data_IF_042879742217
#
_entry.id   IF_042879742217
#
_cell.length_a   1.000
_cell.length_b   1.000
_cell.length_c   1.000
_cell.angle_alpha   90.00
_cell.angle_beta   90.00
_cell.angle_gamma   90.00
#
_symmetry.space_group_name_H-M   'P 1'
#
loop_
_entity.id
_entity.type
_entity.pdbx_description
1 polymer ?
#
# COMPACT_ATOMS: atom_id res chain seq x y z
N UNK A 1 3.31 10.86 19.17
CA UNK A 1 2.98 11.51 17.49
C UNK A 1 1.02 11.76 18.02
N UNK A 2 0.59 13.22 17.58
CA UNK A 2 -0.71 13.34 17.48
C UNK A 2 -1.06 13.83 16.50
N UNK A 3 -2.87 13.88 16.31
CA UNK A 3 -3.01 14.59 15.05
C UNK A 3 -2.80 15.87 14.91
N UNK A 4 -2.89 16.67 15.51
CA UNK A 4 -2.91 18.22 16.22
C UNK A 4 -1.08 18.38 15.53
N UNK A 5 -0.22 17.97 15.61
CA UNK A 5 0.71 18.22 15.72
C UNK A 5 1.21 18.22 13.93
N UNK A 6 0.64 17.04 13.26
CA UNK A 6 0.68 16.44 12.42
C UNK A 6 -0.22 17.56 11.49
N UNK A 7 -1.30 18.09 11.52
CA UNK A 7 -2.10 18.88 11.30
C UNK A 7 -1.47 20.65 11.35
N UNK A 8 -1.18 20.79 12.33
CA UNK A 8 0.26 22.24 12.12
C UNK A 8 1.14 22.05 11.32
N UNK A 9 2.12 21.60 11.72
CA UNK A 9 3.39 21.16 10.06
C UNK A 9 2.70 21.06 8.87
N UNK A 10 1.58 20.31 8.50
CA UNK A 10 1.11 20.58 7.28
C UNK A 10 0.66 21.93 6.89
N UNK A 11 -0.24 22.84 7.78
CA UNK A 11 -0.67 23.96 7.53
C UNK A 11 0.71 24.84 6.78
N UNK A 12 1.90 24.10 8.26
CA UNK A 12 3.31 25.55 7.94
C UNK A 12 3.74 24.98 6.66
N UNK A 13 3.58 24.07 6.00
CA UNK A 13 4.49 23.19 5.25
C UNK A 13 3.81 22.70 3.85
N UNK A 14 2.92 23.77 3.41
CA UNK A 14 2.18 23.76 1.96
C UNK A 14 3.16 23.27 1.06
N UNK A 15 4.25 23.47 0.84
CA UNK A 15 5.40 22.84 -0.60
C UNK A 15 5.86 21.61 0.00
N UNK A 16 5.26 21.06 0.82
CA UNK A 16 5.65 19.90 0.77
C UNK A 16 5.55 18.69 -0.22
N UNK A 17 6.74 18.23 -0.62
CA UNK A 17 7.24 17.33 -0.97
C UNK A 17 7.23 16.00 -1.25
N UNK A 18 7.34 15.78 -0.01
CA UNK A 18 7.79 14.47 0.81
C UNK A 18 7.45 14.35 2.03
N UNK A 19 6.51 13.54 2.27
CA UNK A 19 6.59 13.47 3.65
C UNK A 19 6.55 11.93 4.49
N UNK A 20 7.03 11.28 5.09
CA UNK A 20 7.40 10.12 5.73
C UNK A 20 7.19 10.28 7.29
N UNK A 21 6.57 9.52 7.70
CA UNK A 21 6.42 9.27 9.35
C UNK A 21 6.53 7.71 9.80
N UNK A 22 7.00 7.36 11.07
CA UNK A 22 7.14 6.22 10.89
C UNK A 22 7.24 6.39 12.75
N UNK A 23 5.85 6.23 13.05
CA UNK A 23 5.48 6.15 14.77
C UNK A 23 6.07 4.46 15.42
N UNK A 24 6.66 4.37 16.09
CA UNK A 24 7.39 3.35 16.44
C UNK A 24 6.40 2.60 17.22
N UNK A 25 6.61 1.28 17.10
CA UNK A 25 5.31 0.44 17.14
C UNK A 25 4.13 0.13 15.85
N UNK A 26 3.49 -0.93 16.44
CA UNK A 26 2.52 -1.54 15.51
C UNK A 26 0.83 -0.52 15.88
N UNK A 27 0.19 -0.14 15.03
CA UNK A 27 -1.09 0.30 15.55
C UNK A 27 -1.17 1.12 16.64
N UNK A 28 -0.17 2.36 16.44
CA UNK A 28 -0.21 3.82 17.47
C UNK A 28 -0.98 4.50 17.32
N UNK A 29 -2.19 4.75 18.37
CA UNK A 29 -3.17 5.68 17.89
C UNK A 29 -2.11 7.12 18.28
N UNK A 30 -3.22 8.37 17.90
CA UNK A 30 -2.55 9.64 18.68
C UNK A 30 -2.30 9.28 20.25
N UNK A 31 -1.26 10.00 20.92
CA UNK A 31 -0.88 10.21 21.92
C UNK A 31 -1.63 10.50 23.14
N UNK A 32 -2.67 11.43 22.62
CA UNK A 32 -3.27 12.36 23.51
C UNK A 32 -4.57 12.02 23.37
N UNK A 33 -5.15 11.85 22.53
CA UNK A 33 -6.66 11.56 22.36
C UNK A 33 -7.25 9.60 22.06
N UNK A 34 -5.64 9.59 21.73
CA UNK A 34 -6.39 7.74 21.75
C UNK A 34 -6.87 7.47 20.20
N UNK A 35 -7.48 8.51 19.26
CA UNK A 35 -8.10 8.41 18.19
C UNK A 35 -6.68 7.76 17.40
N UNK A 36 -7.00 7.12 15.84
CA UNK A 36 -6.53 6.99 15.08
C UNK A 36 -5.99 8.00 14.55
N UNK A 37 -4.92 8.30 13.78
CA UNK A 37 -4.07 9.23 13.35
C UNK A 37 -4.09 9.30 11.94
N UNK A 38 -6.06 9.29 11.18
CA UNK A 38 -6.62 9.92 9.92
C UNK A 38 -6.84 10.80 9.66
N UNK A 39 -6.89 11.74 10.87
CA UNK A 39 -7.04 13.64 10.48
C UNK A 39 -5.45 13.73 9.84
N UNK A 40 -4.68 13.38 11.18
CA UNK A 40 -3.44 14.08 10.46
C UNK A 40 -3.09 13.94 9.29
N UNK A 41 -3.09 12.20 8.62
CA UNK A 41 -2.67 12.35 7.58
C UNK A 41 -3.23 12.95 6.17
N UNK A 42 -4.76 12.91 6.94
CA UNK A 42 -5.43 13.49 5.86
C UNK A 42 -5.01 14.91 5.66
N UNK A 43 -4.95 15.52 6.85
CA UNK A 43 -4.46 16.97 6.60
C UNK A 43 -3.20 17.00 5.75
N UNK A 44 -2.48 16.16 6.11
CA UNK A 44 -0.76 16.55 5.06
C UNK A 44 -1.60 16.34 3.52
N UNK A 45 -2.45 15.40 2.74
CA UNK A 45 -2.76 15.20 1.64
C UNK A 45 -3.74 16.47 1.70
N UNK A 46 -4.37 16.82 2.57
CA UNK A 46 -5.44 18.10 1.85
C UNK A 46 -4.56 19.35 1.98
N UNK A 47 -3.52 19.97 2.53
CA UNK A 47 -2.78 20.72 2.57
C UNK A 47 -1.58 20.63 2.00
N UNK A 48 -0.48 19.92 1.76
CA UNK A 48 0.32 19.81 0.97
C UNK A 48 0.47 18.81 -0.64
N UNK A 49 -0.37 20.40 -1.56
CA UNK A 49 -0.62 20.00 -2.63
C UNK A 49 0.50 19.35 -3.80
N UNK A 50 1.63 19.79 -3.48
CA UNK A 50 2.74 19.10 -3.91
C UNK A 50 3.45 17.88 -3.20
N UNK A 51 2.61 16.90 -2.86
CA UNK A 51 3.01 15.98 -1.90
C UNK A 51 3.14 14.74 -3.25
N UNK A 52 4.21 14.27 -3.47
CA UNK A 52 4.29 13.31 -4.29
C UNK A 52 4.83 11.48 -3.71
N UNK A 53 5.61 11.46 -2.75
CA UNK A 53 5.93 10.84 -1.50
C UNK A 53 5.33 10.71 -0.49
N UNK A 54 4.55 9.76 -0.27
CA UNK A 54 3.80 9.83 1.49
C UNK A 54 3.98 8.20 1.90
N UNK A 55 4.74 8.06 3.10
CA UNK A 55 4.98 7.21 4.16
C UNK A 55 4.29 7.21 5.37
N UNK A 56 3.05 6.26 5.38
CA UNK A 56 2.19 6.17 6.62
C UNK A 56 2.58 5.16 7.97
N UNK A 57 1.85 5.30 8.81
CA UNK A 57 2.10 4.18 9.94
C UNK A 57 0.97 4.47 11.42
N UNK A 58 1.40 3.80 12.36
CA UNK A 58 0.35 4.51 13.03
C UNK A 58 -1.25 3.30 13.16
N UNK A 59 -2.20 3.69 13.74
CA UNK A 59 -3.48 3.27 13.80
C UNK A 59 -3.94 4.11 12.76
N UNK A 60 -4.41 3.57 11.60
CA UNK A 60 -4.78 4.34 10.43
C UNK A 60 -6.16 3.49 10.12
N UNK A 61 -7.12 4.13 10.25
CA UNK A 61 -8.67 3.12 9.70
C UNK A 61 -8.30 3.53 7.73
N UNK A 62 -9.45 2.68 7.28
CA UNK A 62 -9.81 3.41 5.78
C UNK A 62 -10.50 4.66 5.61
N UNK A 63 -10.17 5.80 6.37
CA UNK A 63 -10.89 6.86 6.70
C UNK A 63 -9.64 7.85 5.83
N UNK A 64 -8.48 6.98 6.45
CA UNK A 64 -6.96 7.66 5.84
C UNK A 64 -6.68 7.79 4.35
N UNK A 65 -7.39 6.54 4.41
CA UNK A 65 -6.87 6.05 3.07
C UNK A 65 -8.12 6.92 1.87
N UNK A 66 -9.09 7.22 2.08
CA UNK A 66 -10.37 7.98 1.98
C UNK A 66 -9.95 9.31 1.49
N UNK A 67 -9.09 9.63 1.91
CA UNK A 67 -8.29 11.48 2.10
C UNK A 67 -7.37 11.24 1.24
N UNK A 68 -6.21 10.22 1.46
CA UNK A 68 -5.62 10.23 0.27
C UNK A 68 -6.19 9.31 -0.91
N UNK A 69 -6.92 8.84 -1.28
CA UNK A 69 -7.29 8.97 -2.63
C UNK A 69 -8.28 10.07 -2.82
N UNK A 70 -8.68 10.83 -2.55
CA UNK A 70 -9.89 11.98 -2.45
C UNK A 70 -8.71 13.40 -2.86
N UNK A 71 -7.28 13.53 -2.39
CA UNK A 71 -6.79 14.55 -2.27
C UNK A 71 -5.11 14.30 -3.10
N UNK A 72 -4.96 13.22 -2.63
CA UNK A 72 -3.95 12.33 -3.10
C UNK A 72 -3.23 12.63 -4.21
N UNK A 73 -3.67 13.47 -5.48
CA UNK A 73 -3.06 13.21 -6.72
C UNK A 73 -2.23 13.10 -7.51
N UNK A 74 -1.14 13.74 -6.97
CA UNK A 74 0.01 13.05 -7.24
C UNK A 74 0.82 13.25 -6.28
N UNK A 75 0.52 12.24 -5.80
CA UNK A 75 1.24 11.01 -5.01
C UNK A 75 1.67 9.56 -5.80
N UNK A 76 3.17 9.55 -6.14
CA UNK A 76 3.66 8.44 -7.36
C UNK A 76 4.22 7.32 -6.47
N UNK A 77 4.08 7.88 -4.91
CA UNK A 77 5.08 6.72 -4.03
C UNK A 77 4.17 6.62 -2.87
N UNK A 78 3.49 5.72 -2.43
CA UNK A 78 3.41 4.88 -1.01
C UNK A 78 3.52 3.68 -0.49
N UNK A 79 3.83 4.04 0.60
CA UNK A 79 4.48 3.27 1.77
C UNK A 79 3.28 2.83 2.84
N UNK A 80 2.97 2.00 2.93
CA UNK A 80 1.64 1.29 3.88
C UNK A 80 2.33 0.76 4.51
N UNK A 81 2.30 0.87 6.42
CA UNK A 81 2.58 -0.63 7.40
C UNK A 81 1.74 -0.07 8.85
N UNK A 82 1.03 -1.46 8.79
CA UNK A 82 0.16 -1.46 10.14
C UNK A 82 -0.94 -0.87 9.82
N UNK A 83 -1.56 -0.54 8.63
CA UNK A 83 -2.56 0.56 8.44
C UNK A 83 -3.89 0.06 7.59
N UNK A 84 -4.71 0.74 8.11
CA UNK A 84 -6.40 -0.02 6.94
C UNK A 84 -7.43 -0.62 8.23
N UNK A 85 -8.37 -0.90 7.72
CA UNK A 85 -9.33 -1.74 8.16
C UNK A 85 -10.03 -3.16 7.56
N UNK A 86 -10.02 -2.33 6.29
CA UNK A 86 -10.40 -3.00 5.19
C UNK A 86 -10.09 -3.52 3.29
N UNK A 87 -10.19 -4.02 2.39
CA UNK A 87 -10.14 -3.51 1.43
C UNK A 87 -10.61 -2.36 0.48
N UNK A 88 -11.44 -1.59 1.12
CA UNK A 88 -11.90 0.06 0.47
C UNK A 88 -10.69 0.82 0.73
N UNK A 89 -9.81 0.48 1.78
CA UNK A 89 -8.73 1.29 1.76
C UNK A 89 -7.53 1.19 0.56
N UNK A 90 -7.25 0.07 0.06
CA UNK A 90 -6.47 -0.11 -1.34
C UNK A 90 -7.89 0.54 -2.60
N UNK A 91 -9.32 -0.22 -2.60
CA UNK A 91 -10.01 0.49 -3.58
C UNK A 91 -9.82 2.75 -3.72
N UNK A 92 -9.75 2.54 -2.83
CA UNK A 92 -9.60 4.17 -2.31
C UNK A 92 -8.33 5.05 -3.17
N UNK A 93 -7.39 4.51 -2.79
CA UNK A 93 -5.96 4.68 -3.43
C UNK A 93 -5.88 4.49 -4.85
N UNK A 94 -6.33 3.25 -5.45
CA UNK A 94 -6.41 2.95 -7.02
C UNK A 94 -7.09 4.04 -7.92
N UNK A 95 -8.69 3.94 -7.45
CA UNK A 95 -9.30 5.13 -8.00
C UNK A 95 -8.97 6.47 -8.14
N UNK A 96 -8.34 6.76 -6.42
CA UNK A 96 -8.29 8.22 -6.56
C UNK A 96 -6.29 8.67 -6.57
N UNK A 97 -5.80 7.85 -6.80
CA UNK A 97 -4.09 8.18 -6.77
C UNK A 97 -3.49 8.17 -8.39
N UNK A 98 -4.24 9.40 -9.65
CA UNK A 98 -3.67 9.05 -10.89
C UNK A 98 -2.23 9.45 -11.16
N UNK A 99 -1.70 9.33 -10.55
CA UNK A 99 -0.10 9.41 -10.50
C UNK A 99 0.60 8.53 -9.77
N UNK A 100 -0.40 7.52 -9.00
CA UNK A 100 1.11 6.22 -8.46
C UNK A 100 1.52 5.76 -9.14
N UNK A 101 2.79 4.98 -8.74
CA UNK A 101 3.76 4.71 -9.81
C UNK A 101 4.70 3.43 -9.01
N UNK A 102 4.43 3.99 -7.52
CA UNK A 102 5.04 2.67 -6.84
C UNK A 102 3.83 2.22 -5.19
N UNK A 103 3.60 1.11 -4.92
CA UNK A 103 2.62 0.80 -3.80
C UNK A 103 3.36 -0.08 -3.36
N UNK A 104 3.88 -0.03 -1.62
CA UNK A 104 4.43 -0.87 -0.54
C UNK A 104 3.56 -0.85 0.00
N UNK A 105 3.19 -1.70 0.80
CA UNK A 105 2.42 -2.39 1.53
C UNK A 105 2.84 -3.67 2.75
N UNK A 106 2.55 -3.35 4.02
CA UNK A 106 3.10 -4.35 4.92
C UNK A 106 2.03 -4.31 5.93
N UNK A 107 1.75 -5.81 6.52
CA UNK A 107 1.34 -5.77 7.54
C UNK A 107 -0.16 -5.70 7.46
N UNK A 108 -1.08 -5.19 6.54
CA UNK A 108 -1.65 -4.80 6.69
C UNK A 108 -3.57 -5.83 6.28
N UNK A 109 -4.67 -5.84 6.50
CA UNK A 109 -5.70 -6.46 6.29
C UNK A 109 -6.16 -6.50 5.04
N UNK A 110 -5.58 -6.21 4.02
CA UNK A 110 -5.67 -6.36 2.76
C UNK A 110 -6.15 -7.54 1.66
N UNK A 111 -7.03 -8.05 1.24
CA UNK A 111 -7.22 -9.41 0.82
C UNK A 111 -7.12 -9.55 -0.99
N UNK A 112 -7.37 -10.54 -1.42
CA UNK A 112 -7.30 -10.31 -3.09
C UNK A 112 -8.17 -9.46 -3.43
N UNK A 113 -9.34 -9.33 -2.67
CA UNK A 113 -10.73 -8.12 -3.23
C UNK A 113 -10.04 -6.58 -3.60
N UNK A 114 -9.17 -6.44 -2.23
CA UNK A 114 -8.59 -4.79 -2.39
C UNK A 114 -7.32 -4.92 -3.11
N UNK A 115 -6.66 -6.07 -3.66
CA UNK A 115 -5.82 -6.54 -4.97
C UNK A 115 -6.71 -6.38 -5.91
N UNK A 116 -7.75 -7.17 -6.19
CA UNK A 116 -8.34 -7.15 -7.70
C UNK A 116 -9.00 -5.56 -7.98
N UNK A 117 -9.25 -4.87 -6.98
CA UNK A 117 -10.19 -3.68 -7.18
C UNK A 117 -9.12 -2.53 -7.97
N UNK A 118 -7.60 -2.99 -7.93
CA UNK A 118 -6.41 -2.08 -8.78
C UNK A 118 -6.20 -2.59 -10.49
N UNK A 119 -7.12 -3.42 -10.75
CA UNK A 119 -6.70 -4.03 -11.63
C UNK A 119 -6.59 -3.57 -13.54
N UNK A 120 -7.62 -2.38 -13.29
CA UNK A 120 -7.36 -1.09 -14.15
C UNK A 120 -6.27 -0.10 -14.29
N UNK A 121 -5.91 0.02 -12.91
CA UNK A 121 -4.86 0.50 -12.50
C UNK A 121 -3.10 0.19 -12.39
N UNK A 122 -3.16 -1.24 -12.13
CA UNK A 122 -1.98 -1.70 -11.92
C UNK A 122 -0.87 -1.71 -13.46
N UNK A 123 -1.37 -1.55 -14.28
CA UNK A 123 -0.47 -1.40 -15.75
C UNK A 123 0.31 0.26 -15.56
N UNK A 124 -0.90 0.84 -14.94
CA UNK A 124 -0.13 2.12 -14.96
C UNK A 124 1.29 2.63 -13.91
N UNK A 125 1.62 1.15 -12.75
CA UNK A 125 2.56 1.01 -11.80
C UNK A 125 3.51 0.76 -12.32
N UNK A 126 4.51 1.11 -11.96
CA UNK A 126 6.66 0.42 -12.31
C UNK A 126 6.21 -0.49 -11.33
N UNK A 127 5.80 -0.55 -9.68
CA UNK A 127 5.15 -1.74 -9.20
C UNK A 127 4.65 -2.04 -7.94
N UNK A 128 3.73 -3.52 -7.98
CA UNK A 128 2.95 -3.49 -6.28
C UNK A 128 3.73 -4.37 -5.43
N UNK A 129 4.04 -3.92 -4.12
CA UNK A 129 4.83 -4.93 -3.37
C UNK A 129 3.70 -5.00 -2.04
N UNK A 130 3.24 -6.49 -1.50
CA UNK A 130 2.51 -6.80 -0.44
C UNK A 130 3.37 -7.68 0.33
N UNK A 131 2.99 -7.36 1.57
CA UNK A 131 4.02 -8.29 2.65
C UNK A 131 3.29 -8.68 3.89
N UNK A 132 2.99 -9.70 3.82
CA UNK A 132 2.07 -10.33 5.35
C UNK A 132 0.63 -9.62 5.56
N UNK A 133 0.25 -9.85 3.85
CA UNK A 133 -1.40 -9.32 3.69
C UNK A 133 -2.41 -10.95 3.95
N UNK A 134 -3.36 -10.47 3.41
CA UNK A 134 -4.56 -11.31 3.37
C UNK A 134 -4.53 -12.06 1.86
N UNK A 135 -3.49 -11.78 0.80
CA UNK A 135 -3.26 -12.55 -0.35
C UNK A 135 -3.44 -13.82 -0.66
N UNK A 136 -4.08 -14.29 -0.85
CA UNK A 136 -3.95 -16.09 -1.23
C UNK A 136 -3.31 -16.13 -2.76
N UNK A 137 -2.80 -17.40 -2.84
CA UNK A 137 -2.23 -18.43 -4.41
C UNK A 137 -3.24 -17.39 -5.70
N UNK A 138 -4.87 -18.03 -5.38
CA UNK A 138 -6.38 -17.85 -6.15
C UNK A 138 -6.10 -15.96 -6.26
N UNK A 139 -5.80 -15.20 -5.48
CA UNK A 139 -6.01 -13.64 -6.01
C UNK A 139 -4.76 -13.74 -6.61
N UNK A 140 -3.30 -14.14 -6.40
CA UNK A 140 -2.68 -13.99 -7.65
C UNK A 140 -2.55 -14.25 -8.15
N UNK A 141 -3.15 -15.90 -8.99
CA UNK A 141 -3.16 -16.24 -10.32
C UNK A 141 -4.40 -15.14 -11.07
N UNK A 142 -5.32 -14.72 -10.33
CA UNK A 142 -6.68 -13.70 -10.76
C UNK A 142 -5.96 -12.97 -11.06
N UNK A 143 -4.94 -12.05 -10.84
CA UNK A 143 -4.55 -11.34 -11.24
C UNK A 143 -3.53 -11.43 -13.02
N UNK A 144 -2.50 -12.57 -12.69
CA UNK A 144 -1.61 -13.21 -13.80
C UNK A 144 -2.66 -13.35 -15.02
N UNK A 145 -3.71 -13.87 -14.59
CA UNK A 145 -4.36 -14.21 -15.64
C UNK A 145 -5.17 -13.16 -16.46
N UNK A 146 -5.85 -12.22 -15.83
CA UNK A 146 -6.09 -10.88 -16.22
C UNK A 146 -5.01 -9.88 -16.91
N UNK A 147 -4.03 -10.09 -16.82
CA UNK A 147 -2.70 -8.73 -16.04
C UNK A 147 -1.96 -9.47 -17.55
N UNK A 148 -1.71 -10.07 -18.46
CA UNK A 148 -0.33 -10.62 -19.10
C UNK A 148 0.54 -9.91 -19.20
N UNK A 149 0.79 -8.61 -19.19
CA UNK A 149 1.87 -7.92 -19.62
C UNK A 149 2.72 -7.91 -18.28
N UNK A 150 2.03 -8.34 -16.95
CA UNK A 150 2.45 -7.77 -15.81
C UNK A 150 3.07 -9.24 -15.03
N UNK A 151 4.02 -9.10 -14.58
CA UNK A 151 4.82 -10.29 -14.02
C UNK A 151 4.27 -9.94 -12.58
N UNK A 152 3.89 -11.30 -12.14
CA UNK A 152 3.67 -11.50 -10.76
C UNK A 152 4.63 -13.10 -10.41
N UNK A 153 5.05 -12.29 -9.57
CA UNK A 153 5.98 -12.81 -8.49
C UNK A 153 5.75 -12.98 -7.08
N UNK A 154 5.32 -13.96 -6.32
CA UNK A 154 4.72 -14.99 -5.36
C UNK A 154 6.41 -15.29 -4.61
N UNK A 155 7.00 -14.82 -3.47
CA UNK A 155 7.95 -14.37 -2.61
C UNK A 155 7.87 -15.68 -1.77
N UNK A 156 7.93 -16.25 -1.15
CA UNK A 156 7.97 -17.14 0.02
C UNK A 156 9.01 -16.77 1.27
N UNK A 157 8.69 -16.91 2.35
CA UNK A 157 9.76 -17.16 3.39
C UNK A 157 10.07 -18.84 3.86
N UNK A 158 11.48 -19.03 4.42
CA UNK A 158 11.62 -20.32 4.36
C UNK A 158 11.09 -20.61 5.85
N UNK A 159 10.04 -20.86 6.23
CA UNK A 159 9.83 -21.09 6.96
C UNK A 159 8.89 -23.07 6.93
N UNK A 160 9.78 -23.68 7.69
CA UNK A 160 9.09 -25.29 7.03
C UNK A 160 8.09 -25.57 7.58
N UNK A 161 7.40 -24.74 8.06
CA UNK A 161 5.56 -25.00 8.30
C UNK A 161 4.81 -25.48 7.83
N UNK A 162 4.65 -26.63 7.27
CA UNK A 162 3.99 -27.22 5.99
C UNK A 162 2.80 -27.52 6.77
N UNK A 163 2.03 -26.26 7.00
CA UNK A 163 0.45 -26.19 6.57
C UNK A 163 -0.21 -25.10 5.35
N UNK A 164 -0.88 -25.93 5.14
CA UNK A 164 -1.30 -24.88 3.57
C UNK A 164 -2.08 -23.49 4.46
N UNK A 165 -1.01 -22.97 4.64
CA UNK A 165 -1.17 -21.34 4.77
C UNK A 165 -1.78 -20.83 3.26
N UNK A 166 -3.57 -20.75 3.66
CA UNK A 166 -4.37 -20.18 2.40
C UNK A 166 -3.34 -19.05 1.77
N UNK A 167 -2.62 -18.29 2.66
CA UNK A 167 -2.09 -16.71 2.17
C UNK A 167 -0.82 -16.79 1.75
N UNK A 168 -0.14 -15.99 1.13
CA UNK A 168 1.09 -15.58 0.59
C UNK A 168 1.50 -14.86 0.85
N UNK A 169 3.16 -14.83 1.30
CA UNK A 169 4.15 -14.31 2.28
C UNK A 169 4.38 -12.64 1.48
N UNK A 170 5.00 -12.97 0.31
CA UNK A 170 4.96 -11.59 -0.52
C UNK A 170 4.20 -11.80 -1.69
N UNK A 171 4.33 -10.43 -2.12
CA UNK A 171 3.57 -10.78 -3.56
C UNK A 171 4.28 -9.46 -3.98
N UNK A 172 5.53 -9.30 -5.41
CA UNK A 172 5.84 -8.43 -6.04
C UNK A 172 5.30 -8.20 -7.47
N UNK A 173 4.61 -7.62 -7.97
CA UNK A 173 3.65 -7.17 -9.20
C UNK A 173 4.79 -5.64 -10.23
N UNK A 174 4.67 -6.32 -10.92
CA UNK A 174 5.91 -5.21 -11.97
C UNK A 174 5.37 -5.09 -13.70
N UNK A 175 5.51 -4.26 -14.39
CA UNK A 175 5.60 -4.25 -15.67
C UNK A 175 6.76 -4.58 -16.39
N UNK A 176 7.10 -5.87 -17.17
CA UNK A 176 7.84 -6.16 -17.79
C UNK A 176 7.58 -5.58 -19.39
N UNK A 177 8.62 -5.34 -20.54
CA UNK A 177 8.36 -5.77 -21.97
C UNK A 177 9.19 -7.09 -21.93
N UNK A 178 10.02 -7.20 -21.26
CA UNK A 178 10.76 -9.20 -21.31
C UNK A 178 10.25 -9.71 -20.83
N UNK A 179 9.21 -9.80 -20.31
CA UNK A 179 8.36 -11.47 -19.72
C UNK A 179 8.78 -11.32 -18.33
N UNK A 180 8.26 -12.22 -17.78
CA UNK A 180 9.19 -12.82 -16.63
C UNK A 180 10.86 -13.22 -16.91
N UNK A 181 11.17 -13.28 -15.54
CA UNK A 181 12.75 -13.40 -15.36
C UNK A 181 13.23 -14.63 -15.42
N UNK A 182 14.67 -15.21 -15.72
CA UNK A 182 14.86 -16.53 -15.96
C UNK A 182 15.52 -16.72 -14.60
N UNK A 183 16.24 -16.30 -13.78
CA UNK A 183 16.46 -16.09 -12.64
C UNK A 183 16.29 -15.93 -11.52
N UNK A 184 15.06 -16.39 -11.62
CA UNK A 184 14.48 -17.23 -10.25
C UNK A 184 14.81 -18.18 -9.24
N UNK A 185 14.80 -17.59 -8.04
CA UNK A 185 15.70 -18.52 -6.81
C UNK A 185 14.24 -19.32 -6.78
N UNK A 186 14.38 -21.03 -6.23
CA UNK A 186 13.03 -21.82 -5.99
C UNK A 186 12.57 -21.29 -4.82
N UNK A 187 12.35 -20.18 -4.14
CA UNK A 187 11.44 -19.58 -3.27
C UNK A 187 10.37 -18.53 -3.35
N UNK A 188 10.86 -18.12 -4.97
CA UNK A 188 10.51 -17.48 -5.91
C UNK A 188 9.07 -18.07 -7.13
N UNK A 189 8.09 -18.30 -7.17
CA UNK A 189 7.10 -18.48 -8.01
C UNK A 189 6.74 -17.34 -8.81
N UNK A 190 7.21 -17.55 -10.27
CA UNK A 190 6.50 -16.76 -11.50
C UNK A 190 5.04 -17.26 -11.51
N UNK A 191 4.35 -16.26 -12.08
CA UNK A 191 2.46 -17.16 -12.23
C UNK A 191 2.31 -16.11 -13.66
#
# INVERSE_FOLDING_TARGET
MTNAAVIDMSKNCPELVVFRLCIMGRHRPDRDTGEPMDEGFGAIVMNCKKLTRLSVSGLLTDKAFAYIGKHGKLIKTLSVAFAGNSDMALQYVFEGCTKLQKLEVRDSPFSDRGLLSGLDYLYNMRFLWMNSCRLTMRGCRGVAQQMQNLVVEVIKDHSEDEGEAETVDKLYLYRSLAGPRNDAPPFVTLL
#
